data_IF_413434478339
#
_entry.id   IF_413434478339
#
_cell.length_a   1.000
_cell.length_b   1.000
_cell.length_c   1.000
_cell.angle_alpha   90.00
_cell.angle_beta   90.00
_cell.angle_gamma   90.00
#
_symmetry.space_group_name_H-M   'P 1'
#
loop_
_entity.id
_entity.type
_entity.pdbx_description
1 polymer ?
#
# COMPACT_ATOMS: atom_id res chain seq x y z
N UNK A 1 9.56 22.67 17.37
CA UNK A 1 7.59 22.78 17.83
C UNK A 1 7.44 21.27 17.99
N UNK A 2 7.51 20.46 16.76
CA UNK A 2 6.69 19.09 16.74
C UNK A 2 7.11 18.26 18.14
N UNK A 3 8.42 17.70 18.22
CA UNK A 3 9.03 17.01 19.12
C UNK A 3 8.10 17.39 20.92
N UNK A 4 8.18 18.54 20.92
CA UNK A 4 7.65 19.38 22.28
C UNK A 4 5.97 19.04 21.90
N UNK A 5 4.97 19.01 21.20
CA UNK A 5 3.93 18.47 21.19
C UNK A 5 3.88 17.17 21.29
N UNK A 6 4.16 16.54 20.50
CA UNK A 6 4.05 14.88 20.76
C UNK A 6 4.70 14.43 22.24
N UNK A 7 5.65 14.94 22.59
CA UNK A 7 5.57 14.74 23.98
C UNK A 7 4.51 14.68 25.04
N UNK A 8 3.67 16.11 24.57
CA UNK A 8 3.24 16.80 25.90
C UNK A 8 1.25 15.78 25.70
N UNK A 9 1.64 15.42 24.47
CA UNK A 9 0.16 13.68 24.35
C UNK A 9 0.48 12.39 24.60
N UNK A 10 1.98 12.64 25.53
CA UNK A 10 2.36 11.21 26.23
C UNK A 10 3.33 10.34 25.01
N UNK A 11 3.60 10.47 23.96
CA UNK A 11 4.30 10.22 23.26
C UNK A 11 5.80 9.84 23.18
N UNK A 12 6.49 8.89 23.61
CA UNK A 12 7.56 8.56 23.50
C UNK A 12 8.61 8.92 22.19
N UNK A 13 8.81 10.20 21.65
CA UNK A 13 9.50 10.56 20.62
C UNK A 13 11.47 10.50 20.52
N UNK A 14 11.96 10.39 19.53
CA UNK A 14 13.58 10.57 19.65
C UNK A 14 13.64 11.60 18.32
N UNK A 15 14.65 12.76 18.45
CA UNK A 15 14.90 12.85 17.22
C UNK A 15 16.14 11.90 16.55
N UNK A 16 16.40 11.75 15.56
CA UNK A 16 17.46 10.27 15.04
C UNK A 16 18.04 11.25 13.59
N UNK A 17 18.91 10.97 13.76
CA UNK A 17 20.42 11.22 12.46
C UNK A 17 20.17 9.76 12.23
N UNK A 18 19.37 9.55 11.36
CA UNK A 18 19.48 8.31 10.65
C UNK A 18 19.60 8.00 9.08
N UNK A 19 19.88 9.52 8.73
CA UNK A 19 20.01 9.55 6.97
C UNK A 19 21.29 10.33 6.81
N UNK A 20 22.16 9.45 5.90
CA UNK A 20 23.25 10.44 5.65
C UNK A 20 23.37 10.46 3.91
N UNK A 21 23.74 11.81 3.80
CA UNK A 21 24.49 11.96 2.36
C UNK A 21 26.02 11.99 2.19
N UNK A 22 26.10 11.81 1.40
CA UNK A 22 26.91 11.92 0.06
C UNK A 22 26.87 12.62 -1.18
N UNK A 23 27.89 13.77 -1.31
CA UNK A 23 27.64 14.67 -2.80
C UNK A 23 28.70 14.46 -3.64
N UNK A 24 28.48 13.72 -4.58
CA UNK A 24 29.02 13.48 -6.03
C UNK A 24 28.81 15.16 -6.75
N UNK A 25 29.96 14.89 -7.99
CA UNK A 25 29.86 15.97 -8.96
C UNK A 25 29.77 15.53 -10.23
N UNK A 26 29.03 15.98 -10.94
CA UNK A 26 29.41 15.54 -12.70
C UNK A 26 29.81 16.18 -12.98
N UNK A 27 30.49 15.78 -14.56
CA UNK A 27 31.50 16.56 -15.18
C UNK A 27 31.18 18.06 -15.85
N UNK A 28 29.87 18.26 -15.09
CA UNK A 28 29.33 19.75 -15.64
C UNK A 28 28.98 20.49 -14.40
N UNK A 29 29.94 20.05 -13.09
CA UNK A 29 29.63 20.57 -11.88
C UNK A 29 28.57 20.55 -10.93
N UNK A 30 27.61 19.86 -11.65
CA UNK A 30 26.18 19.89 -10.71
C UNK A 30 26.92 18.79 -9.80
N UNK A 31 26.10 19.47 -8.76
CA UNK A 31 26.04 18.68 -7.52
C UNK A 31 25.14 17.53 -7.47
N UNK A 32 25.34 15.81 -7.48
CA UNK A 32 24.44 14.66 -7.33
C UNK A 32 24.93 14.30 -6.40
N UNK A 33 23.75 13.48 -5.71
CA UNK A 33 24.14 12.76 -4.15
C UNK A 33 25.06 11.03 -4.99
N UNK A 34 25.91 10.50 -4.34
CA UNK A 34 26.38 9.31 -4.32
C UNK A 34 25.59 8.53 -3.30
N UNK A 35 25.61 7.15 -4.06
CA UNK A 35 24.97 6.19 -3.41
C UNK A 35 23.34 5.88 -3.54
N UNK A 36 23.11 4.51 -3.28
CA UNK A 36 21.66 3.95 -3.74
C UNK A 36 21.18 4.42 -2.10
N UNK A 37 19.49 5.20 -2.57
CA UNK A 37 18.88 5.46 -1.56
C UNK A 37 18.61 4.84 -0.05
N UNK A 38 18.99 3.03 -0.47
CA UNK A 38 19.07 2.08 0.54
C UNK A 38 20.12 2.46 1.92
N UNK A 39 21.52 2.67 1.24
CA UNK A 39 22.73 2.74 1.99
C UNK A 39 22.89 3.93 2.99
N UNK A 40 21.82 4.85 2.61
CA UNK A 40 22.03 5.90 3.23
C UNK A 40 21.01 6.50 4.30
N UNK A 41 20.27 4.86 4.71
CA UNK A 41 19.52 4.85 5.75
C UNK A 41 20.08 3.89 7.18
N UNK A 42 20.28 4.58 7.82
CA UNK A 42 20.88 3.46 9.19
C UNK A 42 19.19 3.02 9.86
N UNK A 43 19.21 1.51 9.09
CA UNK A 43 17.65 0.87 9.36
C UNK A 43 18.02 0.26 10.92
N UNK A 44 18.77 -0.14 11.48
CA UNK A 44 19.08 -1.09 12.48
C UNK A 44 18.69 0.21 13.42
N UNK A 45 19.45 1.25 13.22
CA UNK A 45 19.04 2.14 14.15
C UNK A 45 17.36 2.44 14.39
N UNK A 46 17.11 2.91 13.24
CA UNK A 46 15.31 3.14 13.45
C UNK A 46 14.62 1.94 14.16
N UNK A 47 14.72 0.57 13.88
CA UNK A 47 13.92 -0.84 14.08
C UNK A 47 14.43 -0.54 15.56
N UNK A 48 15.57 -0.51 16.25
CA UNK A 48 15.56 -0.59 17.68
C UNK A 48 14.59 0.41 18.37
N UNK A 49 14.73 2.11 17.22
CA UNK A 49 13.79 2.74 18.63
C UNK A 49 12.52 2.16 18.29
N UNK A 50 11.87 1.81 17.34
CA UNK A 50 11.01 1.29 17.20
C UNK A 50 10.17 0.22 18.24
N UNK A 51 11.45 -0.46 18.07
CA UNK A 51 11.23 -2.17 18.70
C UNK A 51 11.03 -1.50 20.20
N UNK A 52 11.36 -0.32 21.01
CA UNK A 52 11.53 0.20 22.28
C UNK A 52 10.20 0.75 21.96
N UNK A 53 9.37 0.72 21.63
CA UNK A 53 8.18 1.80 21.19
C UNK A 53 8.16 2.99 21.38
N UNK A 54 9.41 3.71 20.83
CA UNK A 54 9.45 4.65 20.55
C UNK A 54 9.41 5.70 19.17
N UNK A 55 9.05 6.72 18.80
CA UNK A 55 8.29 7.27 17.82
C UNK A 55 9.87 8.06 16.84
N UNK A 56 10.74 7.23 16.01
CA UNK A 56 11.78 8.25 15.65
C UNK A 56 10.94 9.17 15.01
N UNK A 57 11.79 10.48 15.03
CA UNK A 57 11.67 11.95 14.30
C UNK A 57 13.10 11.97 13.68
N UNK A 58 12.97 11.52 12.26
CA UNK A 58 14.20 11.36 11.48
C UNK A 58 14.28 12.77 11.15
N UNK A 59 15.43 13.07 11.18
CA UNK A 59 16.13 14.31 10.72
C UNK A 59 17.60 13.87 10.05
N UNK A 60 17.47 14.63 8.65
CA UNK A 60 18.49 14.60 7.63
C UNK A 60 19.88 15.47 8.10
N UNK A 61 20.87 14.66 8.23
CA UNK A 61 22.10 15.85 8.17
C UNK A 61 23.28 15.67 6.77
N UNK A 62 23.60 16.28 6.31
CA UNK A 62 24.73 15.75 5.31
C UNK A 62 26.08 16.38 6.04
N UNK A 63 26.80 15.47 5.71
CA UNK A 63 28.25 15.55 6.72
C UNK A 63 29.10 16.50 5.82
N UNK A 64 28.82 16.80 4.40
CA UNK A 64 29.79 17.15 3.85
C UNK A 64 28.76 19.00 3.54
N UNK A 65 28.94 19.94 4.58
CA UNK A 65 28.96 21.29 4.15
C UNK A 65 29.40 22.16 4.90
N UNK A 66 29.79 22.94 4.45
CA UNK A 66 30.43 24.44 5.32
C UNK A 66 29.50 25.27 4.77
N UNK A 67 28.73 25.67 3.96
CA UNK A 67 27.61 26.35 3.39
C UNK A 67 26.73 25.74 2.32
N UNK A 68 25.58 25.54 2.47
CA UNK A 68 24.08 25.47 1.78
C UNK A 68 23.13 24.25 2.08
N UNK A 69 22.17 24.89 1.55
CA UNK A 69 20.54 24.40 2.45
C UNK A 69 20.98 22.81 1.85
N UNK A 70 20.30 21.73 2.32
CA UNK A 70 20.14 20.01 2.21
C UNK A 70 19.59 20.57 0.87
N UNK A 71 20.36 19.36 -0.13
CA UNK A 71 20.32 18.85 -1.69
C UNK A 71 19.42 18.05 -1.61
N UNK A 72 18.65 17.47 -0.03
CA UNK A 72 17.69 16.29 -0.35
C UNK A 72 16.44 16.48 -0.33
N UNK A 73 15.44 15.94 -1.40
CA UNK A 73 14.20 15.99 -1.51
C UNK A 73 13.54 15.45 -0.27
N UNK A 74 12.75 15.79 0.18
CA UNK A 74 11.72 15.31 1.68
C UNK A 74 11.00 14.40 1.18
N UNK A 75 10.42 14.69 -0.27
CA UNK A 75 8.98 13.43 -0.65
C UNK A 75 10.14 12.07 -0.92
N UNK A 76 11.37 12.22 -1.78
CA UNK A 76 12.07 10.97 -2.07
C UNK A 76 12.44 10.24 -0.93
N UNK A 77 12.98 11.13 0.39
CA UNK A 77 13.57 10.66 1.60
C UNK A 77 12.34 9.81 2.37
N UNK A 78 11.70 10.09 2.00
CA UNK A 78 10.42 9.51 3.17
C UNK A 78 9.60 8.22 2.42
N UNK A 79 9.93 8.01 0.89
CA UNK A 79 10.32 6.84 0.25
C UNK A 79 11.23 5.75 0.74
N UNK A 80 12.22 6.51 0.57
CA UNK A 80 13.38 5.47 0.74
C UNK A 80 13.53 4.73 1.88
N UNK A 81 12.95 5.58 3.02
CA UNK A 81 13.24 4.62 4.57
C UNK A 81 12.20 4.26 4.50
N UNK A 82 10.75 4.41 4.04
CA UNK A 82 9.62 3.37 4.16
C UNK A 82 10.03 2.03 3.20
N UNK A 83 10.56 2.15 2.23
CA UNK A 83 11.15 1.05 1.60
C UNK A 83 12.15 -0.20 2.24
N UNK A 84 13.45 0.83 2.73
CA UNK A 84 14.29 0.30 3.73
C UNK A 84 13.95 -0.51 4.73
N UNK A 85 13.08 0.15 6.01
CA UNK A 85 11.99 -0.53 6.62
C UNK A 85 10.95 -1.60 6.65
N UNK A 86 11.03 -1.71 5.18
CA UNK A 86 9.61 -2.67 4.42
C UNK A 86 8.35 -2.14 5.13
N UNK A 87 8.08 -0.67 5.27
CA UNK A 87 7.03 -0.29 5.66
C UNK A 87 5.53 -1.25 5.36
N UNK A 88 4.90 -1.31 5.84
CA UNK A 88 3.38 -2.06 4.61
C UNK A 88 2.35 -0.66 4.49
N UNK A 89 2.91 0.29 5.23
CA UNK A 89 1.80 1.71 4.72
C UNK A 89 2.62 2.42 5.05
N UNK A 90 2.80 3.71 3.65
CA UNK A 90 3.64 5.21 3.56
C UNK A 90 2.37 5.79 3.81
N UNK A 91 2.54 6.96 4.29
CA UNK A 91 1.93 8.14 4.09
C UNK A 91 2.14 9.90 3.95
N UNK A 92 2.21 9.94 3.50
CA UNK A 92 2.72 11.37 2.65
C UNK A 92 1.54 12.61 2.91
N UNK A 93 2.07 13.74 3.68
CA UNK A 93 1.28 15.05 4.07
C UNK A 93 1.98 16.09 2.97
N UNK A 94 0.80 16.48 2.41
CA UNK A 94 1.06 17.67 1.55
C UNK A 94 0.21 19.02 1.77
N UNK A 95 0.80 19.51 1.41
CA UNK A 95 -0.09 21.01 1.66
C UNK A 95 -0.74 21.70 -0.03
N UNK A 96 0.04 20.73 -0.75
CA UNK A 96 -0.54 21.47 -2.28
C UNK A 96 -2.34 20.46 -2.34
N UNK A 97 -2.80 21.74 -3.19
CA UNK A 97 -4.07 20.66 -3.61
C UNK A 97 -3.79 19.43 -4.79
N UNK A 98 -2.73 18.93 -4.53
CA UNK A 98 -2.21 18.11 -5.40
C UNK A 98 -3.24 17.03 -5.47
N UNK A 99 -4.29 16.76 -4.73
CA UNK A 99 -5.00 15.41 -4.02
C UNK A 99 -6.75 16.02 -5.54
N UNK A 100 -7.04 17.21 -5.37
CA UNK A 100 -7.86 17.61 -6.24
C UNK A 100 -8.17 17.33 -7.81
N UNK A 101 -6.84 17.60 -8.11
CA UNK A 101 -7.02 17.48 -9.54
C UNK A 101 -7.21 16.00 -10.23
N UNK A 102 -7.06 14.91 -9.16
CA UNK A 102 -7.74 13.22 -9.62
C UNK A 102 -8.63 13.00 -9.26
N UNK A 103 -9.71 12.40 -10.27
CA UNK A 103 -10.69 11.86 -11.07
C UNK A 103 -10.98 10.61 -10.05
N UNK A 104 -9.83 10.00 -9.16
CA UNK A 104 -10.28 8.75 -8.31
C UNK A 104 -9.22 9.08 -7.22
N UNK A 105 -9.84 8.20 -6.22
CA UNK A 105 -9.22 8.50 -4.87
C UNK A 105 -8.22 6.98 -4.70
N UNK A 106 -8.13 5.94 -5.80
CA UNK A 106 -7.33 4.79 -5.58
C UNK A 106 -6.84 4.48 -7.33
N UNK A 107 -5.58 4.47 -7.13
CA UNK A 107 -4.75 3.58 -8.20
C UNK A 107 -3.71 2.65 -7.60
N UNK A 108 -3.85 1.32 -9.21
CA UNK A 108 -2.83 0.64 -9.07
C UNK A 108 -1.22 1.60 -9.15
N UNK A 109 -0.42 0.21 -9.66
CA UNK A 109 1.18 0.72 -9.87
C UNK A 109 0.85 0.93 -10.77
N UNK A 110 0.39 0.18 -11.50
CA UNK A 110 0.74 0.88 -13.53
C UNK A 110 -0.32 1.95 -13.76
N UNK A 111 -1.25 2.56 -13.03
CA UNK A 111 -1.84 3.13 -13.22
C UNK A 111 -1.28 4.35 -12.66
N UNK A 112 -0.45 4.73 -11.56
CA UNK A 112 0.11 5.28 -11.48
C UNK A 112 1.43 5.92 -12.14
N UNK A 113 1.57 4.65 -12.75
CA UNK A 113 3.19 4.83 -13.25
C UNK A 113 2.60 5.74 -14.90
N UNK A 114 1.82 5.41 -15.34
CA UNK A 114 0.94 6.08 -16.54
C UNK A 114 0.75 7.51 -16.49
N UNK A 115 0.11 7.80 -15.15
CA UNK A 115 -0.24 9.27 -14.87
C UNK A 115 1.07 9.80 -14.78
N UNK A 116 1.89 9.33 -13.97
CA UNK A 116 3.24 10.19 -14.03
C UNK A 116 4.07 10.32 -14.94
N UNK A 117 4.12 9.44 -15.91
CA UNK A 117 4.81 9.87 -17.15
C UNK A 117 3.96 11.24 -18.24
N UNK A 118 2.88 11.21 -17.75
CA UNK A 118 1.82 12.29 -18.39
C UNK A 118 1.94 13.77 -17.69
N UNK A 119 3.12 14.11 -17.78
CA UNK A 119 3.64 15.47 -17.39
C UNK A 119 2.57 16.96 -17.56
N UNK A 120 1.84 16.34 -19.08
CA UNK A 120 1.02 17.74 -19.05
C UNK A 120 0.20 17.83 -18.42
N UNK A 121 -0.42 17.00 -17.67
CA UNK A 121 -1.92 17.26 -16.53
C UNK A 121 -1.50 17.57 -15.23
N UNK A 122 -0.30 17.51 -14.94
CA UNK A 122 -0.56 17.38 -13.55
C UNK A 122 1.00 18.14 -12.96
N UNK A 123 1.36 19.03 -11.71
CA UNK A 123 2.37 19.58 -11.22
C UNK A 123 3.54 18.30 -11.25
N UNK A 124 4.96 19.12 -11.47
CA UNK A 124 5.95 18.48 -11.45
C UNK A 124 6.40 17.59 -9.98
N UNK A 125 5.75 18.14 -9.40
CA UNK A 125 5.85 17.37 -7.31
C UNK A 125 4.83 16.33 -7.46
N UNK A 126 3.90 16.61 -8.17
CA UNK A 126 2.78 15.33 -7.82
C UNK A 126 3.13 13.99 -8.97
N UNK A 127 3.36 14.14 -10.32
CA UNK A 127 3.91 13.18 -11.03
C UNK A 127 5.52 12.53 -10.41
N UNK A 128 6.40 13.52 -9.78
CA UNK A 128 7.18 12.77 -8.81
C UNK A 128 6.67 11.81 -8.21
N UNK A 129 6.20 12.44 -7.00
CA UNK A 129 4.92 11.80 -6.02
C UNK A 129 4.19 10.15 -6.39
N UNK A 130 3.77 10.31 -7.70
CA UNK A 130 2.89 8.94 -8.11
C UNK A 130 3.97 7.99 -8.29
N UNK A 131 5.36 8.76 -9.35
CA UNK A 131 6.13 7.80 -9.42
C UNK A 131 6.82 6.88 -8.51
N UNK A 132 7.08 7.59 -7.21
CA UNK A 132 8.10 7.19 -6.48
C UNK A 132 6.93 6.18 -5.26
N UNK A 133 5.51 6.87 -5.14
CA UNK A 133 5.03 5.72 -4.59
C UNK A 133 4.25 4.72 -5.25
N UNK A 134 4.69 4.48 -6.58
CA UNK A 134 4.12 3.31 -7.23
C UNK A 134 5.61 2.62 -7.43
N UNK A 135 6.71 3.09 -7.66
CA UNK A 135 8.47 2.48 -7.37
C UNK A 135 8.21 1.61 -5.78
N UNK A 136 7.65 2.61 -4.81
CA UNK A 136 7.79 1.78 -3.19
C UNK A 136 6.97 1.01 -3.70
N UNK A 137 5.75 0.96 -4.11
CA UNK A 137 4.89 -0.01 -3.68
C UNK A 137 5.39 -1.52 -5.07
N UNK A 138 6.21 -1.58 -5.76
CA UNK A 138 7.08 -2.54 -6.20
C UNK A 138 8.19 -3.30 -5.17
N UNK A 139 8.33 -2.41 -4.52
CA UNK A 139 9.69 -2.92 -3.79
C UNK A 139 8.62 -3.66 -2.33
N UNK A 140 7.92 -3.75 -2.13
CA UNK A 140 7.46 -4.42 -0.96
C UNK A 140 6.24 -3.62 0.11
N UNK A 141 6.09 -1.86 0.01
CA UNK A 141 4.88 -1.18 0.42
C UNK A 141 3.98 -1.66 0.27
N UNK A 142 2.97 -2.12 0.83
CA UNK A 142 1.46 -2.23 0.66
C UNK A 142 0.68 -1.41 -0.13
N UNK A 143 0.99 -0.07 0.47
CA UNK A 143 0.49 1.33 -0.21
C UNK A 143 0.86 2.55 0.40
N UNK A 144 0.58 3.23 -0.87
CA UNK A 144 1.47 4.85 0.12
C UNK A 144 -0.04 5.48 -0.47
N UNK A 145 -0.04 6.18 0.80
CA UNK A 145 -1.47 7.73 0.78
C UNK A 145 -0.90 8.70 0.49
N UNK A 146 -1.63 9.23 -0.23
CA UNK A 146 -0.84 10.98 -0.07
C UNK A 146 -2.07 12.08 0.26
N UNK A 147 -2.10 12.16 1.40
CA UNK A 147 -3.08 13.42 2.15
C UNK A 147 -2.56 14.88 2.11
N UNK A 148 -4.16 15.98 2.08
CA UNK A 148 -3.83 17.27 2.32
C UNK A 148 -3.69 17.19 4.05
N UNK A 149 -2.40 17.65 4.04
CA UNK A 149 -2.15 17.30 5.16
C UNK A 149 -2.72 19.13 6.14
N UNK A 150 -3.08 19.98 5.36
CA UNK A 150 -3.81 21.22 5.89
C UNK A 150 -5.66 20.55 6.53
N UNK A 151 -5.49 19.68 5.87
CA UNK A 151 -7.40 19.52 6.48
C UNK A 151 -7.31 18.60 7.29
N UNK A 152 -8.61 19.22 8.47
CA UNK A 152 -8.14 18.51 9.60
C UNK A 152 -8.64 17.10 9.81
N UNK A 153 -8.09 16.46 10.82
CA UNK A 153 -7.84 15.31 10.93
C UNK A 153 -7.76 14.13 9.84
N UNK A 154 -6.94 14.88 8.73
CA UNK A 154 -6.64 14.29 7.50
C UNK A 154 -6.17 12.19 7.88
N UNK A 155 -5.17 11.98 8.73
CA UNK A 155 -4.66 10.95 8.78
C UNK A 155 -5.50 9.76 9.38
N UNK A 156 -6.97 10.44 10.38
CA UNK A 156 -7.61 9.70 11.31
C UNK A 156 -8.74 9.42 10.00
N UNK A 157 -9.15 10.39 9.46
CA UNK A 157 -10.18 10.02 8.18
C UNK A 157 -9.63 9.14 7.22
N UNK A 158 -8.52 8.80 7.02
CA UNK A 158 -7.68 8.22 6.03
C UNK A 158 -7.40 6.52 6.69
N UNK A 159 -7.33 6.45 8.36
CA UNK A 159 -7.34 5.22 8.62
C UNK A 159 -8.07 4.38 9.02
N UNK A 160 -9.27 5.29 8.76
CA UNK A 160 -10.14 4.80 10.19
C UNK A 160 -11.92 4.66 9.41
N UNK A 161 -11.41 5.43 7.86
CA UNK A 161 -12.56 5.33 6.52
C UNK A 161 -12.63 4.24 5.89
N UNK A 162 -13.27 3.30 5.72
CA UNK A 162 -13.34 2.40 4.20
C UNK A 162 -13.14 3.40 2.88
N UNK A 163 -13.35 4.21 2.72
CA UNK A 163 -13.09 5.16 1.01
C UNK A 163 -12.17 6.16 1.60
N UNK A 164 -11.45 6.19 2.54
CA UNK A 164 -10.30 6.89 2.45
C UNK A 164 -10.97 8.70 2.12
N UNK A 165 -9.60 9.37 1.96
CA UNK A 165 -10.20 11.22 2.44
C UNK A 165 -8.80 11.38 0.84
N UNK A 166 -7.97 10.77 1.21
CA UNK A 166 -6.72 10.74 0.18
C UNK A 166 -6.69 9.97 -1.04
N UNK A 167 -5.64 10.05 -1.98
CA UNK A 167 -5.20 9.25 -2.64
C UNK A 167 -4.04 7.91 -2.60
N UNK A 168 -4.97 6.93 -2.81
CA UNK A 168 -4.22 5.61 -2.54
C UNK A 168 -3.29 5.29 -3.71
N UNK A 169 -1.83 5.22 -4.12
CA UNK A 169 -1.59 4.11 -4.91
C UNK A 169 -0.94 2.62 -4.03
N UNK A 170 -1.53 1.45 -4.75
CA UNK A 170 -1.88 0.34 -4.29
C UNK A 170 -0.98 -0.80 -5.14
N UNK A 171 0.14 -2.10 -4.40
CA UNK A 171 0.51 -2.90 -5.81
C UNK A 171 -0.82 -3.28 -6.58
N UNK A 172 -0.64 -4.01 -7.76
CA UNK A 172 -1.22 -4.32 -8.35
C UNK A 172 -1.94 -5.62 -7.86
N UNK A 173 -3.09 -5.31 -8.54
CA UNK A 173 -3.76 -6.95 -7.59
C UNK A 173 -3.05 -7.83 -8.97
N UNK A 174 -2.41 -9.31 -8.48
CA UNK A 174 -1.85 -9.86 -9.48
C UNK A 174 -2.77 -11.36 -9.24
N UNK A 175 -2.85 -12.22 -10.08
CA UNK A 175 -3.32 -13.52 -9.60
C UNK A 175 -4.34 -13.85 -11.09
N UNK A 176 -4.49 -14.54 -11.20
CA UNK A 176 -5.70 -15.29 -12.26
C UNK A 176 -7.06 -15.37 -11.39
N UNK A 177 -8.06 -14.76 -11.57
CA UNK A 177 -9.48 -15.47 -11.39
C UNK A 177 -9.22 -16.55 -12.31
N UNK A 178 -9.59 -18.04 -11.70
CA UNK A 178 -10.93 -19.06 -12.81
C UNK A 178 -11.47 -19.62 -11.87
N UNK A 179 -11.80 -20.22 -12.45
CA UNK A 179 -13.75 -21.87 -12.28
C UNK A 179 -12.74 -22.30 -10.99
N UNK A 180 -13.14 -22.71 -10.17
CA UNK A 180 -12.76 -23.84 -9.39
C UNK A 180 -12.64 -25.35 -9.92
N UNK A 181 -11.84 -25.80 -9.83
CA UNK A 181 -11.78 -27.51 -9.92
C UNK A 181 -11.84 -28.54 -8.72
N UNK A 182 -12.43 -29.59 -8.91
CA UNK A 182 -12.24 -30.58 -7.69
C UNK A 182 -11.17 -30.49 -7.03
N UNK A 183 -9.68 -30.71 -7.50
CA UNK A 183 -8.61 -30.61 -6.43
C UNK A 183 -8.63 -29.26 -5.62
N UNK A 184 -9.55 -28.08 -6.12
CA UNK A 184 -9.10 -27.02 -5.15
C UNK A 184 -10.06 -27.27 -3.99
N UNK A 185 -11.03 -27.81 -4.15
CA UNK A 185 -12.15 -28.13 -2.78
C UNK A 185 -11.38 -27.87 -1.21
N UNK A 186 -10.45 -28.64 -1.47
CA UNK A 186 -9.52 -28.83 0.15
C UNK A 186 -8.57 -27.43 0.53
N UNK A 187 -8.21 -26.76 -0.64
CA UNK A 187 -7.77 -25.46 -0.17
C UNK A 187 -8.67 -24.56 0.11
N UNK A 188 -9.69 -24.49 -0.83
CA UNK A 188 -10.69 -23.40 -0.19
C UNK A 188 -11.61 -23.85 0.91
N UNK A 189 -11.46 -24.90 1.20
CA UNK A 189 -12.17 -25.28 2.87
C UNK A 189 -10.92 -25.07 3.87
N UNK A 190 -9.48 -24.69 3.37
CA UNK A 190 -8.58 -24.74 4.06
C UNK A 190 -8.43 -23.28 4.67
N UNK A 191 -8.43 -22.43 3.25
CA UNK A 191 -8.35 -20.71 3.92
C UNK A 191 -9.43 -20.28 3.73
N UNK A 192 -10.71 -20.89 4.28
CA UNK A 192 -11.79 -20.08 4.57
C UNK A 192 -12.09 -20.63 6.10
N UNK A 193 -11.37 -21.43 6.34
CA UNK A 193 -11.70 -21.99 8.10
C UNK A 193 -11.58 -21.60 9.03
N UNK A 194 -10.41 -20.27 8.76
CA UNK A 194 -10.13 -19.22 10.08
C UNK A 194 -11.86 -18.41 9.87
N UNK A 195 -12.23 -17.64 9.09
CA UNK A 195 -13.54 -16.87 8.79
C UNK A 195 -14.81 -17.94 9.17
N UNK A 196 -15.14 -19.02 8.87
CA UNK A 196 -16.35 -20.04 9.50
C UNK A 196 -15.86 -19.93 11.17
N UNK A 197 -14.89 -19.96 11.92
CA UNK A 197 -14.35 -19.69 13.30
C UNK A 197 -14.69 -18.69 13.72
N UNK A 198 -14.84 -17.71 13.47
CA UNK A 198 -14.97 -16.13 13.58
C UNK A 198 -16.42 -16.22 13.27
N UNK A 199 -17.53 -16.76 12.56
CA UNK A 199 -18.64 -16.58 12.13
C UNK A 199 -18.42 -15.33 10.92
N UNK A 200 -17.67 -15.32 9.87
CA UNK A 200 -17.34 -14.33 9.27
C UNK A 200 -18.41 -15.03 7.82
N UNK A 201 -17.84 -16.53 7.97
CA UNK A 201 -18.54 -17.22 6.72
C UNK A 201 -19.56 -18.23 7.07
N UNK A 202 -20.51 -18.68 6.60
CA UNK A 202 -21.25 -20.07 6.96
C UNK A 202 -19.94 -21.30 6.53
N UNK A 203 -20.72 -22.22 7.31
CA UNK A 203 -20.19 -23.39 7.45
C UNK A 203 -20.62 -24.30 6.03
N UNK A 204 -19.26 -25.02 5.84
CA UNK A 204 -19.32 -25.78 4.45
C UNK A 204 -18.90 -26.99 4.34
N UNK A 205 -18.69 -27.87 3.93
CA UNK A 205 -18.67 -29.26 4.11
C UNK A 205 -17.99 -29.45 2.50
N UNK A 206 -16.87 -30.39 2.07
CA UNK A 206 -16.88 -30.88 0.83
C UNK A 206 -17.45 -31.06 -0.38
N UNK A 207 -18.65 -31.79 0.69
CA UNK A 207 -19.83 -32.70 -0.26
C UNK A 207 -20.44 -31.24 -0.68
N UNK A 208 -20.59 -30.54 0.40
CA UNK A 208 -21.65 -29.12 -0.54
C UNK A 208 -21.15 -28.28 -1.07
N UNK A 209 -19.33 -28.12 -1.87
CA UNK A 209 -18.65 -27.27 -2.52
C UNK A 209 -18.88 -27.99 -3.64
N UNK A 210 -18.69 -29.44 -3.87
CA UNK A 210 -18.46 -30.56 -5.13
C UNK A 210 -20.09 -30.42 -5.79
N UNK A 211 -21.33 -30.38 -5.25
CA UNK A 211 -22.39 -29.86 -5.46
C UNK A 211 -22.64 -29.19 -6.23
N UNK A 212 -22.21 -27.97 -6.08
CA UNK A 212 -22.26 -26.60 -6.91
C UNK A 212 -20.93 -26.02 -7.10
N UNK A 213 -20.05 -26.89 -7.64
CA UNK A 213 -18.69 -26.49 -7.68
C UNK A 213 -18.24 -25.99 -8.90
N UNK A 214 -19.44 -25.51 -9.92
CA UNK A 214 -19.11 -24.61 -11.17
C UNK A 214 -19.75 -23.25 -10.74
N UNK A 215 -20.45 -22.99 -9.31
CA UNK A 215 -20.44 -21.49 -8.61
C UNK A 215 -19.16 -20.79 -8.07
N UNK A 216 -18.36 -21.84 -8.13
CA UNK A 216 -17.25 -21.24 -7.20
C UNK A 216 -16.04 -20.86 -8.26
N UNK A 217 -15.56 -19.82 -7.99
CA UNK A 217 -14.41 -18.94 -8.35
C UNK A 217 -13.06 -19.39 -6.97
N UNK A 218 -11.74 -19.26 -8.08
CA UNK A 218 -10.89 -18.48 -7.08
C UNK A 218 -9.84 -17.94 -7.67
N UNK A 219 -9.03 -17.00 -6.62
CA UNK A 219 -8.20 -16.40 -7.09
C UNK A 219 -6.95 -16.79 -6.63
N UNK A 220 -5.86 -17.29 -8.04
CA UNK A 220 -5.23 -18.39 -7.90
C UNK A 220 -3.77 -17.05 -8.21
N UNK A 221 -2.31 -17.27 -6.81
CA UNK A 221 -1.04 -16.77 -7.00
C UNK A 221 -0.20 -17.84 -7.06
N UNK A 222 0.60 -17.43 -8.06
CA UNK A 222 1.73 -18.76 -8.22
C UNK A 222 1.32 -20.30 -7.70
N UNK A 223 -0.32 -20.71 -8.15
CA UNK A 223 -0.39 -21.67 -7.99
C UNK A 223 -1.36 -22.32 -6.64
N UNK A 224 -1.21 -20.93 -5.88
CA UNK A 224 -1.78 -21.08 -4.51
C UNK A 224 -3.10 -20.27 -4.59
N UNK A 225 -4.23 -21.18 -4.30
CA UNK A 225 -5.50 -20.55 -3.83
C UNK A 225 -5.13 -19.70 -2.47
N UNK A 226 -5.78 -17.88 -3.22
CA UNK A 226 -5.25 -16.83 -2.30
C UNK A 226 -7.08 -16.27 -1.78
N UNK A 227 -7.59 -16.58 -2.84
CA UNK A 227 -8.97 -16.05 -2.07
C UNK A 227 -9.87 -16.54 -3.09
N UNK A 228 -11.48 -16.91 -2.93
CA UNK A 228 -12.64 -17.74 -3.42
C UNK A 228 -13.62 -16.62 -3.73
N UNK A 229 -14.41 -17.19 -4.48
CA UNK A 229 -16.00 -16.28 -4.08
C UNK A 229 -16.87 -17.34 -4.90
N UNK A 230 -18.29 -17.69 -4.39
CA UNK A 230 -19.15 -18.58 -5.34
C UNK A 230 -20.39 -17.23 -5.49
N UNK A 231 -21.30 -17.93 -6.61
CA UNK A 231 -22.21 -17.18 -7.72
C UNK A 231 -23.17 -18.28 -7.79
N UNK A 232 -24.23 -18.13 -6.64
CA UNK A 232 -25.28 -19.19 -6.66
C UNK A 232 -26.49 -18.34 -7.56
N UNK A 233 -26.75 -18.49 -8.92
CA UNK A 233 -27.58 -18.08 -9.53
C UNK A 233 -29.02 -19.08 -10.01
N UNK A 234 -30.50 -17.66 -9.56
CA UNK A 234 -31.53 -18.13 -9.56
C UNK A 234 -32.31 -18.16 -10.71
N UNK A 235 -33.55 -17.73 -11.12
CA UNK A 235 -34.19 -17.13 -12.46
C UNK A 235 -34.02 -15.87 -12.14
N UNK A 236 -34.46 -15.50 -10.51
CA UNK A 236 -34.15 -13.88 -10.19
C UNK A 236 -33.78 -13.43 -9.65
N UNK A 237 -32.62 -14.04 -9.09
CA UNK A 237 -31.46 -13.15 -8.30
C UNK A 237 -30.10 -14.25 -8.58
N UNK A 238 -29.47 -13.06 -8.42
CA UNK A 238 -27.89 -14.17 -8.18
C UNK A 238 -27.11 -13.60 -7.08
N UNK A 239 -26.99 -14.86 -5.66
CA UNK A 239 -26.34 -14.65 -4.70
C UNK A 239 -24.92 -14.57 -4.15
N UNK A 240 -24.28 -13.65 -3.88
CA UNK A 240 -22.64 -13.84 -3.94
C UNK A 240 -22.19 -14.60 -2.30
N UNK A 241 -21.59 -15.55 -2.61
CA UNK A 241 -21.48 -16.30 -1.39
C UNK A 241 -19.78 -16.38 -1.41
N UNK A 242 -19.77 -17.38 0.06
CA UNK A 242 -18.36 -17.46 0.21
C UNK A 242 -16.93 -16.66 -0.24
N UNK A 243 -17.52 -15.41 -0.25
CA UNK A 243 -16.33 -14.20 -0.35
C UNK A 243 -15.36 -14.40 0.48
N UNK A 244 -14.30 -14.56 -0.31
CA UNK A 244 -12.91 -14.45 1.00
C UNK A 244 -11.50 -14.18 0.47
N UNK A 245 -10.21 -13.41 1.03
CA UNK A 245 -9.24 -13.49 0.64
C UNK A 245 -8.14 -13.55 1.74
N UNK A 246 -7.37 -14.82 1.45
CA UNK A 246 -6.62 -14.34 3.25
C UNK A 246 -5.93 -13.09 3.23
N UNK A 247 -5.43 -12.95 4.70
CA UNK A 247 -5.19 -11.68 5.42
C UNK A 247 -3.59 -11.22 4.87
N UNK A 248 -2.73 -12.09 4.30
CA UNK A 248 -1.74 -11.75 4.15
C UNK A 248 -1.71 -11.32 2.48
N UNK A 249 -2.90 -10.86 1.71
CA UNK A 249 -3.55 -10.71 0.49
C UNK A 249 -4.12 -9.72 0.48
N UNK A 250 -4.93 -9.31 1.61
CA UNK A 250 -6.11 -8.25 1.98
C UNK A 250 -5.67 -6.60 1.40
N UNK A 251 -6.36 -6.00 1.11
CA UNK A 251 -6.03 -4.31 0.86
C UNK A 251 -5.36 -4.25 -0.55
N UNK A 252 -5.25 -5.55 -1.22
CA UNK A 252 -4.71 -5.23 -2.54
C UNK A 252 -5.25 -5.04 -3.74
N UNK A 253 -6.76 -4.80 -3.26
CA UNK A 253 -7.87 -4.70 -4.34
C UNK A 253 -8.42 -5.91 -4.81
N UNK A 254 -7.82 -7.92 -4.46
CA UNK A 254 -8.20 -8.37 -4.65
C UNK A 254 -9.54 -8.80 -4.30
N UNK A 255 -10.49 -8.44 -3.36
CA UNK A 255 -11.57 -9.00 -3.05
C UNK A 255 -12.50 -8.37 -3.61
N UNK A 256 -12.45 -6.67 -4.34
CA UNK A 256 -13.06 -6.22 -5.07
C UNK A 256 -12.73 -6.59 -7.11
N UNK A 257 -12.04 -7.27 -7.06
CA UNK A 257 -11.48 -7.67 -8.24
C UNK A 257 -12.49 -9.36 -8.23
N UNK A 258 -12.33 -9.89 -7.11
CA UNK A 258 -13.63 -11.17 -7.08
C UNK A 258 -14.62 -10.65 -7.16
N UNK A 259 -15.59 -9.81 -6.34
CA UNK A 259 -17.00 -9.21 -6.82
C UNK A 259 -16.88 -8.74 -7.95
N UNK A 260 -16.14 -7.93 -8.79
CA UNK A 260 -16.43 -7.04 -9.98
C UNK A 260 -16.59 -8.59 -11.22
N UNK A 261 -16.02 -9.70 -10.93
CA UNK A 261 -16.07 -10.55 -11.52
C UNK A 261 -17.26 -11.76 -11.34
N UNK A 262 -17.41 -11.57 -9.88
CA UNK A 262 -18.82 -12.70 -9.80
C UNK A 262 -19.87 -11.41 -10.16
N UNK A 263 -19.89 -10.17 -10.28
CA UNK A 263 -21.03 -9.35 -11.14
C UNK A 263 -21.45 -9.25 -12.28
N UNK A 264 -19.90 -9.30 -13.46
CA UNK A 264 -19.99 -10.17 -14.87
C UNK A 264 -20.72 -11.28 -15.13
N UNK A 265 -20.37 -12.21 -14.13
CA UNK A 265 -21.21 -13.56 -14.37
C UNK A 265 -22.58 -13.79 -13.56
N UNK A 266 -23.07 -12.61 -13.03
CA UNK A 266 -24.63 -12.51 -12.81
C UNK A 266 -25.44 -11.51 -13.49
N UNK A 267 -24.66 -10.81 -14.40
CA UNK A 267 -25.49 -9.74 -15.61
C UNK A 267 -26.14 -10.95 -16.92
#
# INVERSE_FOLDING_TARGET
MIMKDLTAIGLKVMRVEAVTGHEGRDDDGAIYLLGDDAENVNKECLCNFLASKMVPVVAVTCSDQRDSSPLFDLDDLAFDVGKCLKANKIIVLTADDCIADFTGSEYSVTEARAMAEERSVLSGRVSRLLGKAAEACEELVERVHVLDGLRDYAILAELFSNEGVGLMVHRDPYGQIRQAKNSDVSEILSIIRGAVMESELLPRHSADILSCLEDYFILEIDGNVVGTVAVHSSDAFSELACLFVKRNHEGAGHGKRLVDHAEGIAE
#
